data_IF_556098039364
#
_entry.id   IF_556098039364
#
_cell.length_a   1.000
_cell.length_b   1.000
_cell.length_c   1.000
_cell.angle_alpha   90.00
_cell.angle_beta   90.00
_cell.angle_gamma   90.00
#
_symmetry.space_group_name_H-M   'P 1'
#
loop_
_entity.id
_entity.type
_entity.pdbx_description
1 polymer ?
#
# COMPACT_ATOMS: atom_id res chain seq x y z
N UNK A 1 -25.67 10.70 -3.10
CA UNK A 1 -25.73 9.51 -2.85
C UNK A 1 -24.91 9.23 -1.32
N UNK A 2 -25.72 8.17 -0.60
CA UNK A 2 -24.70 7.83 0.46
C UNK A 2 -23.53 7.86 -0.08
N UNK A 3 -21.91 8.35 0.27
CA UNK A 3 -21.18 7.63 0.81
C UNK A 3 -20.73 6.44 0.58
N UNK A 4 -20.26 6.22 -0.28
CA UNK A 4 -19.90 4.57 -0.55
C UNK A 4 -19.01 4.62 0.36
N UNK A 5 -19.48 3.32 1.48
CA UNK A 5 -19.24 3.21 3.13
C UNK A 5 -17.97 3.12 3.47
N UNK A 6 -16.46 4.35 3.57
CA UNK A 6 -15.56 4.45 3.28
C UNK A 6 -14.97 3.73 4.81
N UNK A 7 -13.92 3.26 4.87
CA UNK A 7 -13.36 2.91 5.91
C UNK A 7 -11.85 3.84 6.20
N UNK A 8 -12.62 4.59 8.14
CA UNK A 8 -12.12 5.71 8.40
C UNK A 8 -11.53 6.95 7.13
N UNK A 9 -12.59 7.49 6.39
CA UNK A 9 -12.18 7.80 4.99
C UNK A 9 -11.41 7.12 3.42
N UNK A 10 -10.71 6.44 4.08
CA UNK A 10 -10.16 5.52 2.67
C UNK A 10 -11.30 4.04 2.35
N UNK A 11 -11.13 4.06 0.57
CA UNK A 11 -11.76 3.08 -0.27
C UNK A 11 -11.97 2.00 0.78
N UNK A 12 -10.89 1.23 1.61
CA UNK A 12 -11.16 -0.19 2.20
C UNK A 12 -10.74 0.08 3.52
N UNK A 13 -10.29 -1.15 4.38
CA UNK A 13 -9.39 -1.68 5.79
C UNK A 13 -8.20 -1.58 5.35
N UNK A 14 -7.52 -2.20 3.87
CA UNK A 14 -6.85 -2.53 4.13
C UNK A 14 -6.04 -1.44 3.54
N UNK A 15 -6.24 -0.62 2.50
CA UNK A 15 -5.67 0.71 2.01
C UNK A 15 -5.53 1.69 3.25
N UNK A 16 -6.55 1.57 3.79
CA UNK A 16 -6.00 2.80 5.72
C UNK A 16 -5.00 2.20 6.32
N UNK A 17 -4.96 0.77 6.91
CA UNK A 17 -3.93 0.01 7.40
C UNK A 17 -1.99 0.25 6.59
N UNK A 18 -2.21 0.39 5.25
CA UNK A 18 -0.97 0.29 4.52
C UNK A 18 -0.81 1.73 4.45
N UNK A 19 -1.26 2.60 4.65
CA UNK A 19 -1.54 4.11 5.16
C UNK A 19 -0.80 4.31 6.29
N UNK A 20 -1.31 3.87 7.09
CA UNK A 20 -1.05 3.80 8.46
C UNK A 20 0.03 3.55 8.84
N UNK A 21 0.94 2.37 8.34
CA UNK A 21 2.13 1.64 8.55
C UNK A 21 2.97 2.72 7.72
N UNK A 22 3.09 2.99 6.30
CA UNK A 22 3.70 3.73 5.98
C UNK A 22 4.09 4.75 6.65
N UNK A 23 2.99 5.83 7.41
CA UNK A 23 3.64 6.63 7.82
C UNK A 23 3.48 6.80 9.30
N UNK A 24 3.57 5.54 9.88
CA UNK A 24 4.06 5.69 11.17
C UNK A 24 5.43 5.13 11.91
N UNK A 25 6.07 4.29 10.75
CA UNK A 25 7.48 3.83 10.67
C UNK A 25 8.10 4.52 10.03
N UNK A 26 9.72 4.72 10.41
CA UNK A 26 10.65 5.56 9.72
C UNK A 26 10.81 4.89 8.89
N UNK A 27 11.56 3.90 8.55
CA UNK A 27 11.90 2.90 7.08
C UNK A 27 10.61 2.69 5.83
N UNK A 28 9.95 2.39 6.56
CA UNK A 28 8.36 2.62 5.54
C UNK A 28 8.19 4.30 5.02
N UNK A 29 8.27 4.72 6.07
CA UNK A 29 8.10 6.40 5.49
C UNK A 29 9.59 6.60 4.55
N UNK A 30 10.69 6.61 4.98
CA UNK A 30 11.08 6.81 3.64
C UNK A 30 10.61 6.33 2.23
N UNK A 31 10.65 5.01 2.42
CA UNK A 31 10.41 4.07 0.80
C UNK A 31 9.04 4.79 0.35
N UNK A 32 7.97 5.43 0.92
CA UNK A 32 6.96 6.28 0.54
C UNK A 32 7.39 7.73 -0.05
N UNK A 33 8.24 7.80 0.80
CA UNK A 33 9.10 9.38 -0.27
C UNK A 33 9.57 9.08 -1.20
N UNK A 34 10.61 7.88 -1.59
CA UNK A 34 11.27 7.21 -2.25
C UNK A 34 10.26 7.47 -3.61
N UNK A 35 8.98 6.11 -3.40
CA UNK A 35 7.78 6.49 -4.23
C UNK A 35 7.00 7.28 -4.82
N UNK A 36 6.81 8.67 -3.86
CA UNK A 36 6.31 9.72 -4.23
C UNK A 36 7.45 10.67 -5.38
N UNK A 37 8.65 10.52 -5.18
CA UNK A 37 9.77 10.89 -6.08
C UNK A 37 10.15 10.29 -7.30
N UNK A 38 9.42 9.48 -7.85
CA UNK A 38 9.58 8.07 -8.61
C UNK A 38 9.30 8.94 -10.02
N UNK A 39 7.83 9.59 -10.15
CA UNK A 39 7.39 9.41 -11.27
C UNK A 39 6.34 10.92 -11.12
N UNK A 40 6.13 11.53 -12.29
CA UNK A 40 5.02 12.59 -12.15
C UNK A 40 3.47 11.96 -11.80
N UNK A 41 3.19 10.44 -12.45
CA UNK A 41 2.28 9.73 -12.19
C UNK A 41 1.86 8.98 -11.03
N UNK A 42 1.12 9.44 -9.94
CA UNK A 42 0.88 8.71 -9.35
C UNK A 42 0.41 6.97 -9.24
N UNK A 43 0.22 7.14 -10.52
CA UNK A 43 -0.25 5.26 -10.92
C UNK A 43 1.17 4.72 -10.95
N UNK A 44 2.23 5.26 -11.63
CA UNK A 44 3.71 5.48 -11.85
C UNK A 44 4.18 4.71 -10.48
N UNK A 45 3.95 5.93 -9.77
CA UNK A 45 4.44 5.83 -8.38
C UNK A 45 4.00 4.51 -7.23
N UNK A 46 2.86 4.11 -8.03
CA UNK A 46 1.87 3.32 -6.48
C UNK A 46 2.59 2.27 -7.20
N UNK A 47 2.34 1.44 -8.92
CA UNK A 47 2.79 0.39 -9.13
C UNK A 47 4.63 0.32 -8.54
N UNK A 48 5.51 1.11 -8.71
CA UNK A 48 6.85 0.98 -7.90
C UNK A 48 6.47 0.65 -6.55
N UNK A 49 5.65 1.45 -5.88
CA UNK A 49 5.67 1.56 -4.33
C UNK A 49 5.27 0.01 -4.37
N UNK A 50 4.58 -0.88 -4.69
CA UNK A 50 3.74 -2.09 -4.81
C UNK A 50 4.86 -3.23 -5.18
N UNK A 51 5.38 -3.07 -6.06
CA UNK A 51 6.78 -3.68 -6.41
C UNK A 51 7.53 -3.92 -5.46
N UNK A 52 8.67 -2.90 -4.62
CA UNK A 52 9.11 -3.14 -3.68
C UNK A 52 8.76 -3.66 -2.69
N UNK A 53 7.41 -3.52 -2.35
CA UNK A 53 6.60 -4.27 -0.84
C UNK A 53 6.45 -5.46 -1.29
N UNK A 54 6.27 -6.03 -2.93
CA UNK A 54 6.24 -6.95 -3.09
C UNK A 54 7.11 -7.84 -2.59
N UNK A 55 8.19 -7.64 -3.03
CA UNK A 55 9.58 -8.34 -3.11
C UNK A 55 9.85 -8.45 -1.68
N UNK A 56 9.87 -7.59 -0.61
CA UNK A 56 9.60 -7.74 0.72
C UNK A 56 8.63 -8.90 1.13
N UNK A 57 7.38 -9.14 0.58
CA UNK A 57 6.29 -9.90 0.76
C UNK A 57 6.69 -11.08 0.68
N UNK A 58 7.41 -11.83 -0.59
CA UNK A 58 7.58 -13.17 -0.73
C UNK A 58 8.80 -13.32 -0.42
N UNK A 59 9.41 -12.77 0.39
CA UNK A 59 10.62 -12.96 1.27
C UNK A 59 10.24 -12.80 2.61
N UNK A 60 9.32 -12.76 2.98
CA UNK A 60 9.15 -12.65 4.24
C UNK A 60 8.07 -13.86 4.50
N UNK A 61 7.14 -13.55 3.45
CA UNK A 61 5.91 -15.07 3.35
C UNK A 61 6.63 -16.15 3.12
N UNK A 62 8.02 -16.87 2.86
CA UNK A 62 8.35 -17.65 2.52
C UNK A 62 7.81 -18.62 1.38
N UNK A 63 7.03 -20.20 1.96
CA UNK A 63 6.66 -21.32 1.43
C UNK A 63 5.16 -20.93 1.50
N UNK A 64 4.39 -21.46 0.31
CA UNK A 64 3.01 -21.28 0.15
C UNK A 64 2.10 -21.84 1.20
N UNK A 65 1.48 -20.91 2.31
CA UNK A 65 0.97 -21.72 3.31
C UNK A 65 -0.88 -20.82 2.88
N UNK A 66 -1.51 -21.22 3.81
CA UNK A 66 -2.93 -20.50 4.05
C UNK A 66 -2.69 -18.79 4.95
N UNK A 67 -1.25 -18.87 5.04
CA UNK A 67 -0.98 -17.65 5.72
C UNK A 67 -0.45 -16.48 4.76
N UNK A 68 0.53 -17.03 3.82
CA UNK A 68 1.02 -16.71 2.57
C UNK A 68 -0.43 -15.86 2.01
N UNK A 69 -1.48 -16.96 1.54
CA UNK A 69 -2.11 -16.68 1.00
C UNK A 69 -3.12 -15.79 1.52
N UNK A 70 -3.35 -15.52 2.67
CA UNK A 70 -4.05 -14.84 3.20
C UNK A 70 -3.75 -13.08 3.59
N UNK A 71 -2.48 -13.26 3.46
CA UNK A 71 -1.20 -11.85 3.74
C UNK A 71 -1.15 -11.57 1.97
N UNK A 72 -0.93 -12.24 1.13
CA UNK A 72 -1.42 -11.58 -0.24
C UNK A 72 -2.37 -10.92 -1.03
N UNK A 73 -3.16 -11.86 -0.23
CA UNK A 73 -4.84 -11.11 -0.69
C UNK A 73 -4.93 -9.92 -0.09
N UNK A 74 -4.92 -9.79 0.96
CA UNK A 74 -4.69 -8.62 1.93
C UNK A 74 -3.83 -7.21 0.88
N UNK A 75 -2.54 -7.82 0.65
CA UNK A 75 -1.80 -7.00 -0.13
C UNK A 75 -2.35 -6.50 -1.17
N UNK A 76 -3.32 -7.26 -2.02
CA UNK A 76 -3.66 -7.28 -3.32
C UNK A 76 -5.12 -6.48 -3.04
N UNK A 77 -5.59 -6.20 -2.23
CA UNK A 77 -6.95 -5.24 -1.89
C UNK A 77 -6.83 -3.66 -1.48
N UNK A 78 -5.31 -4.01 -1.45
CA UNK A 78 -4.70 -1.96 -0.92
C UNK A 78 -4.93 -1.42 -2.23
N UNK A 79 -5.65 -0.26 -1.98
CA UNK A 79 -5.52 0.54 -3.36
C UNK A 79 -4.30 1.34 -3.05
N UNK A 80 -3.37 1.11 -3.86
CA UNK A 80 -1.45 2.09 -3.95
C UNK A 80 -2.07 3.06 -4.34
N UNK A 81 -2.39 3.55 -5.59
CA UNK A 81 -3.30 4.96 -5.71
C UNK A 81 -3.34 5.96 -4.81
N UNK A 82 -4.71 5.51 -3.82
CA UNK A 82 -5.45 6.00 -3.70
C UNK A 82 -4.31 6.44 -2.30
N UNK A 83 -3.17 5.50 -1.87
CA UNK A 83 -1.90 5.72 -0.95
C UNK A 83 -1.05 7.06 -1.69
N UNK A 84 -0.85 6.66 -2.60
CA UNK A 84 0.00 7.76 -3.36
C UNK A 84 -0.61 9.20 -3.42
N UNK A 85 -1.71 9.39 -3.81
CA UNK A 85 -2.67 10.24 -4.07
C UNK A 85 -2.66 11.20 -2.52
N UNK A 86 -3.20 10.82 -1.47
CA UNK A 86 -3.60 11.19 -0.13
C UNK A 86 -1.83 11.22 0.71
N UNK A 87 -0.80 10.87 0.03
CA UNK A 87 0.36 11.49 0.53
C UNK A 87 1.02 13.06 -0.17
N UNK A 88 0.61 13.10 -1.43
CA UNK A 88 1.47 13.63 -2.38
C UNK A 88 0.80 15.52 -2.19
N UNK A 89 -0.41 15.30 -1.86
CA UNK A 89 -1.19 16.91 -0.84
C UNK A 89 -0.77 17.28 0.32
#
# INVERSE_FOLDING_TARGET
MPEANKYNGWSNRETWVANLWLTNDQASYYLLLEALKHSDSDYTCAEWLQEQLRDQLDQEAGTASTWSDLLSTAFYCVDWVEVIECNRE
#
